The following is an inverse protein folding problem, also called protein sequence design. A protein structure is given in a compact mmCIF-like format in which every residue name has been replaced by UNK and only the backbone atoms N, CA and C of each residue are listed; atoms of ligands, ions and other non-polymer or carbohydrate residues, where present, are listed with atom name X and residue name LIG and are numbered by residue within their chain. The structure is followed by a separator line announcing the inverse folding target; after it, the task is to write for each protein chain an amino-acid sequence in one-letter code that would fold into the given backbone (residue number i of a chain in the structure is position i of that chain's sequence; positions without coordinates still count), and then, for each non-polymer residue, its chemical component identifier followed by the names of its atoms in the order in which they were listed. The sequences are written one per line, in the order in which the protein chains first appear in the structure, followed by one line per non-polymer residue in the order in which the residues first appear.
data_IF_217113556463
#
_entry.id   IF_217113556463
#
_cell.length_a   1.000
_cell.length_b   1.000
_cell.length_c   1.000
_cell.angle_alpha   90.00
_cell.angle_beta   90.00
_cell.angle_gamma   90.00
#
_symmetry.space_group_name_H-M   'P 1'
#
loop_
_entity.id
_entity.type
_entity.pdbx_description
1 polymer ?
#
# COMPACT_ATOMS: atom_id res chain seq x y z
N UNK A 1 43.30 -25.64 -10.44
CA UNK A 1 42.08 -26.44 -11.59
C UNK A 1 41.48 -26.86 -10.62
N UNK A 2 39.92 -27.18 -11.07
CA UNK A 2 39.24 -27.74 -9.95
C UNK A 2 39.00 -28.98 -10.39
N UNK A 3 39.25 -29.88 -9.43
CA UNK A 3 38.96 -31.87 -9.34
C UNK A 3 37.53 -32.16 -10.17
N UNK A 4 37.28 -32.23 -11.04
CA UNK A 4 36.26 -32.78 -12.11
C UNK A 4 36.48 -34.32 -11.17
N UNK A 5 36.75 -35.20 -10.51
CA UNK A 5 36.40 -36.61 -9.59
C UNK A 5 35.75 -36.40 -8.73
N UNK A 6 34.44 -37.70 -9.46
CA UNK A 6 33.68 -38.12 -8.91
C UNK A 6 33.77 -38.43 -7.45
N UNK A 7 33.18 -38.18 -6.62
CA UNK A 7 32.75 -38.25 -5.05
C UNK A 7 33.11 -39.68 -4.38
N UNK A 8 31.94 -40.17 -5.70
CA UNK A 8 31.77 -41.95 -5.05
C UNK A 8 32.10 -42.81 -6.64
N UNK A 9 33.21 -43.64 -6.85
CA UNK A 9 33.29 -44.27 -7.91
C UNK A 9 32.34 -45.12 -7.69
N UNK A 10 31.53 -46.06 -8.70
CA UNK A 10 30.67 -46.97 -8.64
C UNK A 10 28.95 -46.61 -9.50
N UNK A 11 28.62 -45.56 -9.60
CA UNK A 11 27.50 -45.14 -10.76
C UNK A 11 27.72 -43.86 -10.88
N UNK A 12 27.88 -43.46 -11.76
CA UNK A 12 27.23 -42.05 -12.85
C UNK A 12 25.91 -41.75 -12.39
N UNK A 13 26.23 -40.42 -11.65
CA UNK A 13 25.07 -39.76 -11.14
C UNK A 13 23.88 -40.89 -9.90
N UNK A 14 24.68 -41.34 -9.27
CA UNK A 14 24.10 -41.56 -8.18
C UNK A 14 23.78 -41.07 -6.86
N UNK A 15 24.95 -41.22 -5.61
CA UNK A 15 24.82 -39.91 -4.60
C UNK A 15 24.83 -38.49 -5.19
N UNK A 16 25.69 -38.25 -6.22
CA UNK A 16 26.42 -37.10 -6.69
C UNK A 16 25.20 -36.09 -7.26
N UNK A 17 23.75 -37.00 -7.65
CA UNK A 17 22.85 -36.08 -8.30
C UNK A 17 22.01 -35.59 -6.68
N UNK A 18 22.05 -36.45 -5.62
CA UNK A 18 21.71 -35.95 -4.23
C UNK A 18 22.15 -34.77 -3.70
N UNK A 19 23.59 -34.95 -3.72
CA UNK A 19 24.35 -33.74 -3.41
C UNK A 19 24.46 -32.68 -4.11
N UNK A 20 24.59 -32.73 -5.36
CA UNK A 20 24.05 -31.65 -6.50
C UNK A 20 22.81 -31.03 -5.93
N UNK A 21 21.66 -31.76 -5.77
CA UNK A 21 20.45 -31.48 -5.39
C UNK A 21 20.24 -30.16 -4.37
N UNK A 22 21.32 -31.10 -3.16
CA UNK A 22 20.97 -29.96 -1.83
C UNK A 22 22.16 -29.12 -2.07
N UNK A 23 22.94 -28.87 -2.61
CA UNK A 23 23.54 -27.76 -2.99
C UNK A 23 23.13 -26.79 -4.25
N UNK A 24 22.03 -27.02 -4.83
CA UNK A 24 21.32 -26.32 -5.95
C UNK A 24 20.14 -25.78 -5.00
N UNK A 25 19.48 -26.11 -3.97
CA UNK A 25 18.80 -25.75 -2.99
C UNK A 25 19.24 -24.97 -2.24
N UNK A 26 20.27 -25.07 -1.66
CA UNK A 26 20.88 -24.08 -0.58
C UNK A 26 21.35 -22.26 -1.61
N UNK A 27 21.85 -22.83 -2.62
CA UNK A 27 22.41 -22.27 -3.80
C UNK A 27 21.18 -21.40 -4.56
N UNK A 28 20.16 -21.86 -4.84
CA UNK A 28 19.73 -21.34 -5.56
C UNK A 28 18.10 -21.14 -4.87
N UNK A 29 17.19 -22.15 -4.04
CA UNK A 29 16.36 -22.56 -3.47
C UNK A 29 16.47 -21.49 -2.21
N UNK A 30 16.94 -21.61 -1.37
CA UNK A 30 17.18 -20.56 -0.21
C UNK A 30 16.94 -19.10 -0.70
N UNK A 31 17.99 -18.51 -1.69
CA UNK A 31 17.67 -17.44 -1.80
C UNK A 31 16.27 -17.09 -2.56
N UNK A 32 15.54 -18.19 -3.50
CA UNK A 32 14.11 -17.46 -4.15
C UNK A 32 13.06 -17.76 -3.07
N UNK A 33 13.34 -18.62 -2.12
CA UNK A 33 12.11 -18.34 -1.67
C UNK A 33 12.27 -17.29 -0.15
N UNK A 34 13.27 -16.19 -0.27
CA UNK A 34 13.40 -15.54 0.35
C UNK A 34 13.18 -14.33 -0.25
N UNK A 35 13.32 -14.37 -1.66
CA UNK A 35 12.46 -13.08 -2.76
C UNK A 35 11.20 -13.32 -2.29
N UNK A 36 10.57 -14.95 -2.54
CA UNK A 36 9.08 -14.77 -2.95
C UNK A 36 8.50 -14.81 -1.44
N UNK A 37 9.09 -14.89 -0.72
CA UNK A 37 8.84 -14.48 0.90
C UNK A 37 8.51 -12.98 1.14
N UNK A 38 9.76 -12.22 0.75
CA UNK A 38 9.75 -11.06 0.50
C UNK A 38 8.77 -10.09 -0.68
N UNK A 39 8.86 -10.56 -1.81
CA UNK A 39 7.32 -10.47 -2.52
C UNK A 39 6.32 -10.45 -1.68
N UNK A 40 5.74 -11.68 -1.59
CA UNK A 40 4.82 -11.92 -0.77
C UNK A 40 4.22 -11.16 0.25
N UNK A 41 5.18 -10.84 0.99
CA UNK A 41 5.21 -10.50 2.93
C UNK A 41 4.68 -8.74 2.50
N UNK A 42 5.45 -8.11 0.80
CA UNK A 42 5.40 -6.43 0.90
C UNK A 42 4.06 -6.73 -0.14
N UNK A 43 3.69 -7.52 -0.78
CA UNK A 43 2.43 -7.38 -1.47
C UNK A 43 1.39 -7.46 -0.61
N UNK A 44 1.16 -8.77 0.54
CA UNK A 44 0.33 -8.71 1.56
C UNK A 44 0.36 -7.10 2.40
N UNK A 45 1.22 -7.20 2.33
CA UNK A 45 1.62 -5.31 3.93
C UNK A 45 1.37 -4.58 2.39
N UNK A 46 0.76 -4.87 1.02
CA UNK A 46 0.24 -3.37 0.87
C UNK A 46 -0.98 -3.79 0.76
N UNK A 47 -2.04 -4.97 0.72
CA UNK A 47 -2.94 -5.04 1.29
C UNK A 47 -3.13 -4.94 2.49
N UNK A 48 -2.45 -4.67 3.34
CA UNK A 48 -2.80 -3.92 4.97
C UNK A 48 -2.38 -2.34 5.05
N UNK A 49 -1.11 -1.89 4.01
CA UNK A 49 -0.88 -0.54 3.82
C UNK A 49 -2.07 0.08 2.75
N UNK A 50 -2.14 -0.81 1.48
CA UNK A 50 -3.76 -0.19 1.38
C UNK A 50 -4.79 -0.06 2.25
N UNK A 51 -5.28 -0.83 3.29
CA UNK A 51 -6.08 -0.66 4.38
C UNK A 51 -5.87 0.55 5.26
N UNK A 52 -4.37 0.56 5.85
CA UNK A 52 -3.35 2.09 6.52
C UNK A 52 -2.98 3.06 5.47
N UNK A 53 -2.54 2.77 4.24
CA UNK A 53 -2.50 4.19 3.70
C UNK A 53 -3.03 4.27 2.18
N UNK A 54 -4.40 3.50 2.23
CA UNK A 54 -5.60 4.14 1.66
C UNK A 54 -6.62 5.01 2.87
N UNK A 55 -6.14 4.58 3.75
CA UNK A 55 -6.70 5.18 5.10
C UNK A 55 -5.58 6.61 5.28
N UNK A 56 -4.34 6.46 5.14
CA UNK A 56 -3.40 7.91 5.82
C UNK A 56 -3.16 8.93 4.56
N UNK A 57 -3.62 7.98 3.71
CA UNK A 57 -4.19 9.45 2.10
C UNK A 57 -5.18 9.82 1.56
N UNK A 58 -6.61 8.82 2.22
CA UNK A 58 -7.37 9.03 1.69
C UNK A 58 -8.01 9.69 3.57
N UNK A 59 -7.14 10.02 4.47
CA UNK A 59 -7.45 11.23 5.87
C UNK A 59 -6.95 12.38 5.97
N UNK A 60 -5.78 12.12 5.33
CA UNK A 60 -5.63 13.36 4.19
C UNK A 60 -5.92 14.03 3.37
N UNK A 61 -6.50 13.70 2.19
CA UNK A 61 -7.15 13.83 1.22
C UNK A 61 -8.71 14.26 1.29
N UNK A 62 -9.20 13.76 2.85
CA UNK A 62 -10.51 13.69 3.18
C UNK A 62 -10.82 14.62 4.12
N UNK A 63 -9.29 14.97 4.71
CA UNK A 63 -9.42 16.25 5.82
C UNK A 63 -8.80 17.75 4.89
N UNK A 64 -8.08 17.36 3.97
CA UNK A 64 -7.97 18.61 3.14
C UNK A 64 -9.32 19.22 1.82
N UNK A 65 -10.26 18.07 1.74
CA UNK A 65 -11.62 18.24 0.96
C UNK A 65 -12.22 18.40 1.86
N UNK A 66 -12.16 17.78 3.13
CA UNK A 66 -13.27 18.69 4.25
C UNK A 66 -13.32 20.08 4.97
N UNK A 67 -11.82 20.41 4.84
CA UNK A 67 -11.51 22.24 5.22
C UNK A 67 -11.47 22.94 3.98
N UNK A 68 -11.72 22.62 2.90
CA UNK A 68 -12.43 23.18 2.00
C UNK A 68 -13.90 23.68 1.98
N UNK A 69 -14.64 22.75 2.20
CA UNK A 69 -16.01 22.65 2.11
C UNK A 69 -16.17 23.31 3.50
N UNK A 70 -15.44 23.10 4.42
CA UNK A 70 -16.19 24.37 5.91
C UNK A 70 -16.03 26.00 5.06
N UNK A 71 -14.73 25.85 4.57
CA UNK A 71 -14.54 27.17 4.00
C UNK A 71 -16.04 28.24 3.54
N UNK A 72 -16.27 26.89 2.24
CA UNK A 72 -17.48 27.29 1.47
C UNK A 72 -18.55 27.10 2.41
N UNK A 73 -18.83 26.65 3.40
CA UNK A 73 -19.84 26.99 4.03
C UNK A 73 -20.07 27.79 4.75
N UNK A 74 -18.62 28.53 5.14
CA UNK A 74 -18.83 29.49 5.86
C UNK A 74 -19.32 30.93 5.12
N UNK A 75 -18.60 30.59 4.04
CA UNK A 75 -19.11 31.65 2.41
C UNK A 75 -20.42 31.83 2.12
N UNK A 76 -21.03 30.39 2.64
CA UNK A 76 -23.04 30.47 1.53
C UNK A 76 -23.43 30.48 3.21
N UNK A 77 -23.00 30.40 4.88
CA UNK A 77 -23.71 31.09 5.51
C UNK A 77 -23.66 32.66 5.76
N UNK A 78 -22.37 33.24 5.47
CA UNK A 78 -22.59 34.77 5.66
C UNK A 78 -23.90 34.91 3.99
N UNK A 79 -23.55 34.40 3.19
CA UNK A 79 -24.42 35.01 2.23
C UNK A 79 -25.50 34.77 2.28
N UNK A 80 -26.36 33.60 3.17
CA UNK A 80 -27.63 33.63 3.51
C UNK A 80 -28.31 34.18 4.44
N UNK A 81 -27.17 34.28 5.20
CA UNK A 81 -27.33 35.64 6.57
C UNK A 81 -27.79 36.80 6.00
N UNK A 82 -27.03 36.98 5.49
CA UNK A 82 -27.50 38.68 4.68
C UNK A 82 -28.27 38.53 4.03
N UNK A 83 -28.79 37.39 3.20
CA UNK A 83 -30.03 37.54 2.18
C UNK A 83 -31.28 37.31 3.52
N UNK A 84 -31.30 36.96 4.71
CA UNK A 84 -31.99 36.95 5.42
C UNK A 84 -32.53 38.19 6.88
N UNK A 85 -31.50 38.29 6.21
CA UNK A 85 -31.50 40.09 7.31
C UNK A 85 -32.42 41.08 6.29
N UNK A 86 -31.93 41.14 4.98
CA UNK A 86 -32.48 41.80 3.93
C UNK A 86 -33.86 41.43 3.64
N UNK A 87 -33.98 40.26 3.91
CA UNK A 87 -35.87 40.09 3.66
C UNK A 87 -36.37 40.30 4.70
N UNK A 88 -36.05 40.44 6.04
CA UNK A 88 -36.73 40.95 6.97
C UNK A 88 -37.34 42.63 7.40
N UNK A 89 -36.09 43.64 6.31
CA UNK A 89 -36.34 44.61 6.56
C UNK A 89 -37.06 45.48 5.60
N UNK A 90 -37.03 44.67 4.90
CA UNK A 90 -38.66 44.53 3.54
C UNK A 90 -39.83 44.26 3.89
N UNK A 91 -39.93 43.76 5.04
CA UNK A 91 -41.40 43.12 5.76
C UNK A 91 -42.08 44.51 6.62
N UNK A 92 -40.78 44.86 7.06
CA UNK A 92 -40.56 46.34 8.40
C UNK A 92 -41.01 47.47 7.48
N UNK A 93 -40.67 47.75 6.41
CA UNK A 93 -41.09 48.66 5.68
C UNK A 93 -42.34 48.97 5.30
N UNK A 94 -42.82 48.04 4.90
CA UNK A 94 -43.99 47.40 3.99
C UNK A 94 -45.23 47.66 5.07
N UNK A 95 -45.16 48.03 6.56
CA UNK A 95 -46.22 48.23 7.55
C UNK A 95 -46.67 49.49 7.60
#
# INVERSE_FOLDING_TARGET
MVSLVPAFGGVPGGPELIIILVIAVVLFGVPLVLVAGAVVYLATRSEDEAANAETADSETADDDRIAELEKEVERLREQVGDESDELEEEETESS
#
